data_IF_751911442984
#
_entry.id   IF_751911442984
#
_cell.length_a   1.000
_cell.length_b   1.000
_cell.length_c   1.000
_cell.angle_alpha   90.00
_cell.angle_beta   90.00
_cell.angle_gamma   90.00
#
_symmetry.space_group_name_H-M   'P 1'
#
loop_
_entity.id
_entity.type
_entity.pdbx_description
1 polymer ?
#
# COMPACT_ATOMS: atom_id res chain seq x y z
N UNK A 1 0.59 -11.40 -52.24
CA UNK A 1 0.38 -10.16 -50.73
C UNK A 1 -1.30 -9.92 -50.64
N UNK A 2 -1.78 -10.81 -51.62
CA UNK A 2 -3.63 -10.35 -51.54
C UNK A 2 -3.93 -11.07 -50.35
N UNK A 3 -4.01 -12.51 -50.34
CA UNK A 3 -3.97 -13.38 -49.36
C UNK A 3 -3.71 -12.67 -47.72
N UNK A 4 -2.26 -12.17 -47.02
CA UNK A 4 -2.23 -11.18 -46.34
C UNK A 4 -3.12 -10.27 -46.51
N UNK A 5 -3.92 -9.29 -46.79
CA UNK A 5 -4.29 -8.75 -46.34
C UNK A 5 -5.87 -8.97 -46.15
N UNK A 6 -6.41 -9.95 -47.30
CA UNK A 6 -7.30 -10.46 -46.64
C UNK A 6 -7.31 -10.91 -45.10
N UNK A 7 -6.11 -11.59 -44.49
CA UNK A 7 -6.26 -12.16 -43.12
C UNK A 7 -6.02 -11.28 -42.22
N UNK A 8 -5.28 -10.35 -42.93
CA UNK A 8 -5.65 -8.62 -41.88
C UNK A 8 -7.20 -7.90 -41.30
N UNK A 9 -7.94 -8.27 -42.76
CA UNK A 9 -9.44 -7.47 -42.79
C UNK A 9 -10.02 -8.53 -41.28
N UNK A 10 -10.04 -9.78 -41.57
CA UNK A 10 -10.39 -10.90 -41.10
C UNK A 10 -10.17 -11.04 -39.04
N UNK A 11 -8.93 -11.21 -39.05
CA UNK A 11 -8.39 -10.96 -37.67
C UNK A 11 -7.92 -9.82 -37.29
N UNK A 12 -7.89 -8.84 -37.76
CA UNK A 12 -7.28 -7.50 -37.15
C UNK A 12 -8.53 -6.47 -37.34
N UNK A 13 -9.71 -6.95 -37.95
CA UNK A 13 -10.28 -5.80 -38.31
C UNK A 13 -10.21 -4.85 -39.87
N UNK A 14 -11.65 -4.50 -40.57
CA UNK A 14 -11.51 -4.47 -41.73
C UNK A 14 -10.68 -2.68 -42.07
N UNK A 15 -10.73 -2.29 -40.41
CA UNK A 15 -9.78 -0.79 -40.37
C UNK A 15 -8.77 -0.83 -40.51
N UNK A 16 -7.69 -2.20 -40.39
CA UNK A 16 -6.57 -2.60 -40.58
C UNK A 16 -6.15 -2.92 -41.89
N UNK A 17 -5.19 -1.68 -42.86
CA UNK A 17 -4.09 -2.51 -44.11
C UNK A 17 -3.06 -2.58 -44.12
N UNK A 18 -2.31 -2.91 -44.96
CA UNK A 18 -1.10 -2.79 -45.30
C UNK A 18 -0.70 -2.85 -47.12
N UNK A 19 -0.15 -1.91 -47.50
CA UNK A 19 0.32 -1.57 -48.52
C UNK A 19 1.48 -1.65 -48.50
N UNK A 20 2.88 -2.19 -49.89
CA UNK A 20 4.17 -1.94 -49.93
C UNK A 20 3.86 -0.45 -50.74
N UNK A 21 5.16 0.64 -50.53
CA UNK A 21 5.98 1.76 -50.62
C UNK A 21 6.96 1.62 -51.87
N UNK A 22 7.00 2.72 -52.46
CA UNK A 22 7.86 2.60 -53.51
C UNK A 22 9.25 2.13 -52.92
N UNK A 23 9.22 2.28 -51.89
CA UNK A 23 10.56 2.65 -50.50
C UNK A 23 10.58 0.94 -50.66
N UNK A 24 9.95 -0.40 -51.26
CA UNK A 24 10.07 -1.85 -51.18
C UNK A 24 9.98 -1.78 -49.22
N UNK A 25 8.99 -0.90 -48.53
CA UNK A 25 8.68 -1.24 -47.28
C UNK A 25 6.92 -1.54 -47.11
N UNK A 26 6.58 -1.77 -45.74
CA UNK A 26 5.93 -1.75 -45.59
C UNK A 26 5.22 -0.35 -45.07
N UNK A 27 3.54 -0.30 -45.08
CA UNK A 27 2.83 1.45 -44.90
C UNK A 27 1.37 0.54 -44.58
N UNK A 28 1.66 0.88 -43.13
CA UNK A 28 0.51 0.28 -42.42
C UNK A 28 -0.66 1.53 -42.40
N UNK A 29 -1.85 0.92 -42.44
CA UNK A 29 -2.51 2.30 -42.11
C UNK A 29 -4.19 1.59 -41.38
N UNK A 30 -4.19 2.55 -40.76
CA UNK A 30 -5.31 2.26 -39.41
C UNK A 30 -6.64 3.29 -40.15
N UNK A 31 -7.95 3.05 -40.00
CA UNK A 31 -8.94 4.02 -40.15
C UNK A 31 -9.71 3.70 -39.12
N UNK A 32 -10.12 4.88 -38.31
CA UNK A 32 -10.72 5.44 -37.56
C UNK A 32 -12.15 5.32 -37.74
N UNK A 33 -13.03 4.97 -36.37
CA UNK A 33 -14.62 4.35 -36.71
C UNK A 33 -14.80 4.21 -38.04
N UNK A 34 -14.93 2.89 -38.22
CA UNK A 34 -14.69 2.57 -40.11
C UNK A 34 -15.97 2.40 -40.69
N UNK A 35 -16.98 2.53 -39.48
CA UNK A 35 -18.29 2.51 -39.91
C UNK A 35 -19.43 3.49 -40.28
N UNK A 36 -18.42 5.04 -40.33
CA UNK A 36 -19.18 6.44 -41.08
C UNK A 36 -18.70 6.80 -42.41
N UNK A 37 -17.96 5.83 -43.41
CA UNK A 37 -17.93 6.49 -44.82
C UNK A 37 -16.84 7.28 -44.65
N UNK A 38 -17.20 8.00 -46.24
CA UNK A 38 -15.80 9.03 -46.46
C UNK A 38 -14.96 9.86 -45.66
N UNK A 39 -15.89 10.27 -44.36
CA UNK A 39 -15.53 11.31 -43.20
C UNK A 39 -14.44 10.38 -42.27
N UNK A 40 -13.99 9.27 -42.60
CA UNK A 40 -13.07 8.70 -41.15
C UNK A 40 -11.60 9.30 -41.83
N UNK A 41 -11.21 9.24 -40.13
CA UNK A 41 -9.90 10.07 -40.14
C UNK A 41 -9.23 8.53 -40.29
N UNK A 42 -8.05 8.71 -41.43
CA UNK A 42 -7.34 7.70 -41.71
C UNK A 42 -5.80 7.90 -40.85
N UNK A 43 -4.82 7.41 -40.76
CA UNK A 43 -3.55 7.34 -40.08
C UNK A 43 -2.58 6.48 -40.83
N UNK A 44 -1.69 7.14 -41.44
CA UNK A 44 -0.48 5.48 -41.88
C UNK A 44 0.85 5.95 -41.37
N UNK A 45 1.68 4.79 -41.47
CA UNK A 45 2.84 4.83 -41.39
C UNK A 45 3.47 3.84 -41.81
N UNK A 46 5.03 4.22 -42.07
CA UNK A 46 5.64 3.43 -42.38
C UNK A 46 6.54 2.37 -41.89
N UNK A 47 6.73 1.24 -41.88
CA UNK A 47 6.87 0.37 -40.80
C UNK A 47 8.47 -0.61 -41.46
N UNK A 48 9.35 -0.36 -40.81
CA UNK A 48 11.02 -1.09 -41.78
C UNK A 48 11.10 -2.83 -41.82
N UNK A 49 9.42 -2.54 -42.05
CA UNK A 49 9.66 -4.71 -42.80
C UNK A 49 9.34 -4.77 -44.34
N UNK A 50 10.23 -5.31 -44.85
CA UNK A 50 10.25 -5.07 -46.20
C UNK A 50 9.19 -5.61 -46.51
N UNK A 51 8.21 -4.91 -47.74
CA UNK A 51 7.26 -5.82 -48.31
C UNK A 51 7.72 -6.94 -49.26
N UNK A 52 6.94 -7.94 -48.89
CA UNK A 52 7.45 -9.23 -49.79
C UNK A 52 6.46 -10.15 -48.93
N UNK A 53 6.43 -11.64 -49.83
CA UNK A 53 5.70 -13.02 -49.14
C UNK A 53 6.53 -13.16 -47.86
N UNK A 54 7.65 -13.27 -47.99
CA UNK A 54 8.09 -13.54 -46.56
C UNK A 54 8.32 -12.99 -45.66
N UNK A 55 8.10 -11.98 -45.55
CA UNK A 55 7.51 -10.50 -44.54
C UNK A 55 6.45 -10.86 -44.11
N UNK A 56 5.34 -11.79 -44.22
CA UNK A 56 3.79 -11.45 -44.17
C UNK A 56 3.81 -11.98 -42.08
N UNK A 57 4.57 -12.99 -41.74
CA UNK A 57 4.64 -13.26 -40.08
C UNK A 57 5.12 -12.17 -39.65
N UNK A 58 5.80 -11.33 -39.94
CA UNK A 58 6.65 -10.45 -39.07
C UNK A 58 5.44 -9.34 -39.35
N UNK A 59 4.75 -8.88 -40.42
CA UNK A 59 3.89 -7.88 -40.73
C UNK A 59 2.74 -8.04 -40.06
N UNK A 60 1.98 -9.77 -39.60
CA UNK A 60 0.99 -9.93 -38.92
C UNK A 60 1.29 -9.42 -37.35
N UNK A 61 2.42 -9.93 -36.73
CA UNK A 61 2.89 -9.77 -35.44
C UNK A 61 3.06 -8.38 -35.50
N UNK A 62 3.74 -7.38 -35.77
CA UNK A 62 3.74 -5.87 -35.84
C UNK A 62 2.24 -5.27 -35.60
N UNK A 63 1.00 -6.00 -36.17
CA UNK A 63 -0.05 -5.66 -36.15
C UNK A 63 -1.06 -6.27 -34.96
N UNK A 64 -0.24 -7.07 -34.19
CA UNK A 64 -1.07 -8.02 -33.04
C UNK A 64 -0.40 -6.95 -32.07
N UNK A 65 1.08 -6.71 -31.60
CA UNK A 65 1.59 -5.79 -31.02
C UNK A 65 0.78 -4.35 -31.26
N UNK A 66 0.79 -3.79 -32.38
CA UNK A 66 0.24 -1.84 -32.37
C UNK A 66 -1.10 -1.91 -32.22
N UNK A 67 -1.80 -3.05 -32.40
CA UNK A 67 -3.37 -2.69 -32.67
C UNK A 67 -4.20 -2.54 -30.68
N UNK A 68 -3.80 -3.25 -29.98
CA UNK A 68 -4.09 -3.20 -28.54
C UNK A 68 -3.69 -1.59 -28.20
N UNK A 69 -2.63 -1.30 -28.54
CA UNK A 69 -2.05 -0.28 -28.51
C UNK A 69 -2.81 1.04 -28.63
N UNK A 70 -3.16 0.89 -30.00
CA UNK A 70 -4.02 2.35 -30.68
C UNK A 70 -5.44 2.09 -30.29
N UNK A 71 -6.24 1.15 -30.45
CA UNK A 71 -7.84 0.67 -30.22
C UNK A 71 -8.19 0.94 -28.76
N UNK A 72 -7.20 0.23 -27.78
CA UNK A 72 -7.92 -0.04 -26.12
C UNK A 72 -6.58 0.84 -25.84
N UNK A 73 -6.01 1.27 -25.45
CA UNK A 73 -5.09 2.35 -25.05
C UNK A 73 -4.75 3.76 -25.79
N UNK A 74 -5.71 3.75 -26.28
CA UNK A 74 -5.93 5.19 -27.49
C UNK A 74 -5.04 5.98 -27.89
N UNK A 75 -3.61 5.01 -28.09
CA UNK A 75 -2.50 5.82 -28.87
C UNK A 75 -2.52 6.19 -30.20
N UNK A 76 -1.71 7.02 -31.01
CA UNK A 76 -1.69 7.67 -32.43
C UNK A 76 -1.20 6.44 -33.14
N UNK A 77 -1.35 6.09 -34.34
CA UNK A 77 -0.98 5.34 -34.86
C UNK A 77 0.93 5.54 -35.14
N UNK A 78 1.16 6.65 -34.85
CA UNK A 78 2.54 7.28 -34.90
C UNK A 78 3.50 6.71 -33.69
N UNK A 79 2.61 6.38 -32.51
CA UNK A 79 3.14 6.28 -31.16
C UNK A 79 3.36 4.65 -31.10
N UNK A 80 2.34 4.03 -31.34
CA UNK A 80 2.52 2.83 -31.43
C UNK A 80 3.06 2.02 -32.06
N UNK A 81 3.56 2.33 -33.67
CA UNK A 81 4.67 2.03 -34.50
C UNK A 81 5.86 1.97 -33.99
N UNK A 82 6.19 3.81 -33.36
CA UNK A 82 7.33 3.72 -32.93
C UNK A 82 7.57 2.82 -31.99
N UNK A 83 7.00 2.69 -30.70
CA UNK A 83 7.15 1.97 -29.93
C UNK A 83 7.03 0.31 -30.31
N UNK A 84 6.48 -0.01 -31.31
CA UNK A 84 7.09 -1.48 -31.90
C UNK A 84 8.04 -1.69 -32.47
N UNK A 85 8.65 -0.51 -33.15
CA UNK A 85 10.13 -0.10 -33.64
C UNK A 85 11.06 -0.48 -32.56
N UNK A 86 11.00 0.52 -31.30
CA UNK A 86 11.78 0.12 -30.19
C UNK A 86 11.59 -1.01 -29.76
N UNK A 87 10.87 -1.83 -29.30
CA UNK A 87 10.87 -3.12 -28.87
C UNK A 87 11.37 -4.66 -29.71
N UNK A 88 11.33 -4.30 -31.23
CA UNK A 88 11.46 -5.31 -32.33
C UNK A 88 12.58 -5.24 -33.07
N UNK A 89 12.65 -3.70 -33.56
CA UNK A 89 13.65 -3.30 -34.40
C UNK A 89 14.48 -2.71 -33.72
N UNK A 90 14.51 -2.15 -33.60
CA UNK A 90 15.82 -1.08 -33.19
C UNK A 90 17.48 -1.89 -32.39
N UNK A 91 18.48 -1.67 -33.19
CA UNK A 91 19.91 -2.36 -32.40
C UNK A 91 19.04 -1.84 -30.49
N UNK A 92 19.96 -2.64 -30.00
CA UNK A 92 19.61 -2.56 -28.23
C UNK A 92 20.89 -1.40 -27.99
N UNK A 93 20.96 -0.87 -28.32
CA UNK A 93 21.50 0.67 -28.58
C UNK A 93 21.09 1.72 -28.52
N UNK A 94 19.93 1.82 -29.62
CA UNK A 94 19.51 3.11 -30.22
C UNK A 94 18.01 2.96 -30.16
N UNK A 95 17.07 2.37 -29.48
CA UNK A 95 16.14 2.28 -29.15
C UNK A 95 15.80 4.01 -28.62
N UNK A 96 14.46 4.94 -28.64
CA UNK A 96 14.63 5.74 -28.04
C UNK A 96 13.70 5.54 -26.46
N UNK A 97 15.19 5.27 -26.01
CA UNK A 97 14.16 5.15 -24.53
C UNK A 97 13.89 6.71 -23.90
N UNK A 98 12.30 6.95 -23.75
CA UNK A 98 12.37 8.15 -23.21
C UNK A 98 13.34 8.66 -22.17
N UNK A 99 13.20 9.74 -21.72
CA UNK A 99 13.96 10.04 -20.80
C UNK A 99 13.51 9.55 -19.15
N UNK A 100 14.22 9.00 -18.48
CA UNK A 100 12.92 8.76 -17.27
C UNK A 100 13.15 9.87 -16.59
N UNK A 101 13.12 10.81 -16.48
CA UNK A 101 13.01 12.62 -16.06
C UNK A 101 11.70 13.00 -16.69
N UNK A 102 11.11 12.06 -17.98
CA UNK A 102 9.87 12.74 -18.72
C UNK A 102 8.92 12.21 -17.52
N UNK A 103 8.93 11.24 -17.39
CA UNK A 103 7.49 10.36 -16.76
C UNK A 103 7.67 10.22 -15.12
N UNK A 104 9.02 10.81 -14.80
CA UNK A 104 9.23 10.71 -13.33
C UNK A 104 9.41 11.96 -12.59
N UNK A 105 8.27 12.94 -12.27
CA UNK A 105 8.33 13.90 -11.82
C UNK A 105 8.17 14.10 -10.34
N UNK A 106 9.43 14.22 -9.33
CA UNK A 106 9.40 14.60 -8.22
C UNK A 106 8.13 15.28 -7.11
N UNK A 107 7.66 15.10 -6.33
CA UNK A 107 6.70 15.89 -5.99
C UNK A 107 7.48 16.99 -4.90
N UNK A 108 7.72 17.79 -4.69
CA UNK A 108 8.49 18.59 -3.49
C UNK A 108 8.77 18.05 -2.21
N UNK A 109 9.59 17.92 -1.79
CA UNK A 109 9.79 17.55 -0.34
C UNK A 109 9.78 18.83 0.52
N UNK A 110 8.95 18.82 1.36
CA UNK A 110 8.86 20.03 2.20
C UNK A 110 9.91 19.61 3.47
N UNK A 111 10.88 20.25 3.13
CA UNK A 111 12.13 20.09 4.18
C UNK A 111 13.68 20.82 3.64
N UNK A 112 13.38 20.86 2.31
CA UNK A 112 14.71 21.28 1.98
C UNK A 112 15.02 22.63 1.49
N UNK A 113 13.45 23.59 1.66
CA UNK A 113 13.42 24.68 1.42
C UNK A 113 13.18 25.30 2.59
N UNK A 114 14.19 26.31 3.43
CA UNK A 114 13.92 27.17 4.29
C UNK A 114 13.59 28.13 3.71
N UNK A 115 12.91 28.35 2.94
CA UNK A 115 12.17 29.70 2.37
C UNK A 115 10.85 29.65 1.96
N UNK A 116 10.12 30.76 2.06
CA UNK A 116 8.78 31.13 2.46
C UNK A 116 7.74 30.37 2.11
N UNK A 117 6.72 29.86 2.53
CA UNK A 117 5.66 29.67 2.71
C UNK A 117 4.78 29.88 1.55
N UNK A 118 4.99 31.11 0.86
CA UNK A 118 4.47 31.30 -0.08
C UNK A 118 5.26 30.73 -1.58
N UNK A 119 6.83 30.73 -1.72
CA UNK A 119 7.53 29.89 -2.68
C UNK A 119 7.35 28.87 -2.40
N UNK A 120 6.98 28.04 -1.72
CA UNK A 120 6.78 26.42 -1.70
C UNK A 120 5.12 26.46 -2.38
N UNK A 121 4.13 27.08 -1.84
CA UNK A 121 3.11 26.83 -2.69
C UNK A 121 3.26 27.40 -4.05
N UNK A 122 3.88 28.16 -4.65
CA UNK A 122 4.48 28.85 -5.93
C UNK A 122 4.90 27.36 -6.58
N UNK A 123 5.71 26.72 -6.02
CA UNK A 123 6.83 25.44 -6.47
C UNK A 123 5.96 24.25 -6.48
N UNK A 124 5.05 23.64 -6.02
CA UNK A 124 4.14 23.30 -5.62
C UNK A 124 2.69 23.30 -6.79
N UNK A 125 2.21 24.55 -6.96
CA UNK A 125 1.54 24.66 -8.10
C UNK A 125 2.27 24.24 -9.71
N UNK A 126 3.57 24.82 -9.67
CA UNK A 126 4.13 24.33 -10.67
C UNK A 126 4.19 23.18 -10.76
N UNK A 127 4.77 22.21 -9.88
CA UNK A 127 4.88 20.41 -10.27
C UNK A 127 3.42 20.06 -10.54
N UNK A 128 2.20 20.43 -9.91
CA UNK A 128 0.75 20.03 -10.32
C UNK A 128 0.50 20.66 -11.71
N UNK A 129 0.49 21.51 -12.03
CA UNK A 129 0.73 21.95 -13.29
C UNK A 129 1.45 21.30 -14.37
N UNK A 130 2.71 20.85 -14.03
CA UNK A 130 3.36 20.29 -15.46
C UNK A 130 3.18 19.06 -15.00
N UNK A 131 3.03 17.86 -14.00
CA UNK A 131 2.66 17.30 -13.89
C UNK A 131 1.07 16.67 -14.11
N UNK A 132 0.27 17.70 -14.51
CA UNK A 132 -1.33 17.26 -14.97
C UNK A 132 -0.81 17.28 -16.43
N UNK A 133 0.22 17.51 -17.17
CA UNK A 133 0.14 17.77 -18.99
C UNK A 133 1.04 16.26 -19.18
N UNK A 134 1.73 15.58 -18.41
CA UNK A 134 2.05 14.39 -18.57
C UNK A 134 1.91 13.02 -17.63
N UNK A 135 1.87 11.90 -18.26
CA UNK A 135 1.30 10.92 -17.51
C UNK A 135 2.68 10.61 -16.77
N UNK A 136 2.23 11.12 -15.90
CA UNK A 136 3.91 10.67 -14.96
C UNK A 136 3.54 9.56 -13.99
N UNK A 137 4.42 9.18 -13.33
CA UNK A 137 3.87 7.82 -12.14
C UNK A 137 3.31 8.41 -11.01
N UNK A 138 3.49 9.26 -10.40
CA UNK A 138 2.54 9.64 -9.21
C UNK A 138 1.08 9.87 -9.61
N UNK A 139 0.78 10.11 -10.88
CA UNK A 139 -0.52 9.97 -11.24
C UNK A 139 -1.12 8.69 -10.92
N UNK A 140 -0.75 7.41 -10.51
CA UNK A 140 -1.07 6.41 -10.58
C UNK A 140 -1.38 5.94 -9.05
N UNK A 141 -0.66 6.81 -7.84
CA UNK A 141 -0.62 7.33 -6.53
C UNK A 141 -1.50 8.46 -6.29
N UNK A 142 -2.62 8.64 -6.87
CA UNK A 142 -3.38 9.35 -6.55
C UNK A 142 -3.85 9.30 -4.89
N UNK A 143 -4.87 10.30 -4.34
CA UNK A 143 -5.63 9.42 -2.83
C UNK A 143 -4.37 9.11 -2.01
N UNK A 144 -3.17 9.74 -2.03
CA UNK A 144 -2.17 8.59 -1.28
C UNK A 144 -2.31 10.29 0.30
N UNK A 145 -2.11 9.43 1.80
CA UNK A 145 -1.08 10.56 2.33
C UNK A 145 -0.71 11.22 2.39
N UNK A 146 0.20 12.35 2.85
CA UNK A 146 1.22 13.22 2.34
C UNK A 146 2.34 12.75 3.07
N UNK A 147 2.06 11.51 4.09
CA UNK A 147 3.24 10.83 4.45
C UNK A 147 4.05 10.22 3.12
N UNK A 148 2.72 9.03 2.30
CA UNK A 148 3.19 8.59 1.52
C UNK A 148 3.71 9.30 0.26
N UNK A 149 3.20 10.59 -0.15
CA UNK A 149 3.59 10.95 -1.00
C UNK A 149 4.94 11.32 -1.01
N UNK A 150 5.37 11.91 0.36
CA UNK A 150 7.13 12.38 0.33
C UNK A 150 7.99 11.13 0.32
N UNK A 151 7.25 9.80 0.74
CA UNK A 151 8.09 8.47 0.89
C UNK A 151 8.28 7.93 -0.51
N UNK A 152 7.23 8.55 -1.43
CA UNK A 152 7.63 7.77 -3.02
C UNK A 152 8.23 9.17 -3.73
N UNK A 153 8.08 10.13 -3.40
CA UNK A 153 9.19 11.33 -3.73
C UNK A 153 10.92 11.02 -3.13
N UNK A 154 10.90 10.48 -1.83
CA UNK A 154 12.15 10.19 -1.88
C UNK A 154 12.65 8.26 -2.71
N UNK A 155 11.86 7.93 -3.02
CA UNK A 155 12.03 6.63 -3.68
C UNK A 155 12.25 6.90 -5.12
N UNK A 156 11.49 7.62 -5.76
CA UNK A 156 11.82 8.33 -7.03
C UNK A 156 13.04 9.02 -7.15
N UNK A 157 13.29 10.29 -5.96
CA UNK A 157 14.95 10.77 -6.26
C UNK A 157 16.00 9.93 -6.13
N UNK A 158 16.11 8.92 -5.41
CA UNK A 158 16.87 7.92 -5.28
C UNK A 158 17.27 7.16 -6.69
N UNK A 159 16.18 6.72 -7.75
CA UNK A 159 16.12 5.65 -8.52
C UNK A 159 16.49 6.94 -9.63
N UNK A 160 16.70 8.20 -9.66
CA UNK A 160 16.69 9.23 -10.86
C UNK A 160 18.13 9.77 -10.39
N UNK A 161 18.44 9.85 -9.12
CA UNK A 161 19.79 9.78 -8.54
C UNK A 161 20.91 8.92 -9.08
N UNK A 162 20.90 7.63 -9.36
CA UNK A 162 21.32 6.16 -9.60
C UNK A 162 21.47 6.49 -11.14
N UNK A 163 20.17 6.99 -11.65
CA UNK A 163 19.91 6.83 -13.25
C UNK A 163 20.89 7.80 -14.01
N UNK A 164 21.02 8.85 -13.57
CA UNK A 164 22.19 9.64 -13.81
C UNK A 164 23.09 10.13 -13.53
N UNK A 165 23.69 9.10 -12.86
CA UNK A 165 24.98 9.10 -11.99
C UNK A 165 26.32 8.23 -13.71
N UNK A 166 27.13 8.85 -13.59
CA UNK A 166 28.10 8.13 -14.29
C UNK A 166 29.22 7.53 -13.59
N UNK A 167 29.47 5.98 -14.24
CA UNK A 167 28.28 5.52 -15.40
C UNK A 167 27.19 4.85 -14.90
N UNK A 168 26.22 5.45 -16.06
CA UNK A 168 24.80 5.10 -15.65
C UNK A 168 24.66 3.49 -15.68
N UNK A 169 23.63 3.02 -15.20
CA UNK A 169 23.09 1.57 -15.19
C UNK A 169 22.56 1.42 -16.20
N UNK A 170 22.94 0.30 -17.06
CA UNK A 170 22.40 0.10 -18.42
C UNK A 170 21.26 -1.12 -18.18
N UNK A 171 21.29 -1.78 -17.28
CA UNK A 171 19.98 -2.52 -17.12
C UNK A 171 19.20 -2.05 -15.75
N UNK A 172 17.59 -2.69 -15.64
CA UNK A 172 16.81 -2.56 -14.87
C UNK A 172 17.35 -3.39 -13.48
N UNK A 173 18.19 -4.77 -13.46
CA UNK A 173 18.83 -5.14 -12.15
C UNK A 173 19.96 -4.48 -11.75
N UNK A 174 20.68 -3.72 -12.65
CA UNK A 174 22.23 -3.23 -12.55
C UNK A 174 21.36 -1.87 -11.54
N UNK A 175 20.46 -0.91 -11.79
CA UNK A 175 19.72 0.35 -11.31
C UNK A 175 19.30 -0.14 -10.15
N UNK A 176 18.41 -1.61 -10.04
CA UNK A 176 17.90 -1.78 -8.58
C UNK A 176 19.09 -2.00 -7.27
N UNK A 177 20.48 -2.81 -7.89
CA UNK A 177 21.18 -3.04 -7.19
C UNK A 177 22.30 -1.64 -6.56
N UNK A 178 22.39 -0.79 -7.70
CA UNK A 178 23.14 0.48 -7.30
C UNK A 178 22.02 1.61 -6.51
N UNK A 179 20.81 1.71 -6.80
CA UNK A 179 19.56 2.11 -5.80
C UNK A 179 20.11 1.30 -4.55
N UNK A 180 20.02 -0.16 -4.70
CA UNK A 180 20.23 -0.74 -3.09
C UNK A 180 21.42 -0.21 -2.12
N UNK A 181 22.53 0.17 -3.15
CA UNK A 181 23.92 0.67 -2.40
C UNK A 181 23.71 1.83 -1.63
N UNK A 182 24.68 1.49 -0.47
CA UNK A 182 24.44 2.64 0.24
C UNK A 182 23.05 2.80 1.09
N UNK A 183 22.50 2.32 1.44
CA UNK A 183 21.28 2.19 2.42
C UNK A 183 22.21 2.33 3.63
N UNK A 184 22.10 3.07 4.72
CA UNK A 184 22.19 3.24 5.58
C UNK A 184 22.21 2.11 6.47
N UNK A 185 22.08 2.00 7.96
CA UNK A 185 21.71 0.77 8.33
C UNK A 185 19.91 0.93 8.49
N UNK A 186 19.43 0.29 7.75
CA UNK A 186 17.67 -0.06 7.67
C UNK A 186 17.36 -1.11 7.96
N UNK A 187 16.40 -1.31 8.38
CA UNK A 187 15.69 -3.16 8.55
C UNK A 187 15.24 -3.17 7.03
N UNK A 188 15.25 -4.52 7.16
CA UNK A 188 15.36 -5.48 5.65
C UNK A 188 13.42 -5.43 5.32
N UNK A 189 12.79 -5.08 5.89
CA UNK A 189 11.36 -5.04 5.27
C UNK A 189 11.38 -3.64 5.23
N UNK A 190 12.26 -2.22 5.77
CA UNK A 190 12.31 -1.26 5.09
C UNK A 190 12.58 -1.33 3.80
N UNK A 191 14.02 -1.60 3.56
CA UNK A 191 14.47 -1.75 1.81
C UNK A 191 13.92 -3.00 1.58
N UNK A 192 12.94 -3.99 1.42
CA UNK A 192 11.99 -4.32 0.67
C UNK A 192 11.14 -3.47 0.37
N UNK A 193 10.25 -2.44 0.95
CA UNK A 193 9.38 -1.05 0.51
C UNK A 193 10.32 -0.23 -0.54
N UNK A 194 11.42 -0.45 -0.21
CA UNK A 194 12.47 0.15 -1.28
C UNK A 194 12.36 -0.35 -2.43
N UNK A 195 12.61 -1.71 -2.69
CA UNK A 195 12.81 -2.34 -4.35
C UNK A 195 11.81 -2.77 -4.40
N UNK A 196 10.57 -2.99 -3.80
CA UNK A 196 9.52 -3.25 -4.79
C UNK A 196 9.09 -1.73 -5.31
N UNK A 197 9.31 -0.74 -4.69
CA UNK A 197 8.68 0.61 -5.15
C UNK A 197 9.75 1.21 -6.18
N UNK A 198 10.79 0.81 -6.62
CA UNK A 198 11.64 0.64 -7.77
C UNK A 198 11.57 0.18 -8.74
N UNK A 199 11.05 -1.66 -8.31
CA UNK A 199 10.25 -2.56 -9.58
C UNK A 199 9.34 -2.36 -9.94
N UNK A 200 8.37 -1.33 -9.36
CA UNK A 200 7.19 -0.64 -9.84
C UNK A 200 7.20 0.27 -10.92
N UNK A 201 8.48 0.81 -10.56
CA UNK A 201 8.57 2.23 -11.35
C UNK A 201 9.20 1.55 -12.71
N UNK A 202 10.01 0.43 -12.41
CA UNK A 202 10.42 -0.10 -13.92
C UNK A 202 9.09 -0.85 -14.95
N UNK A 203 8.30 -1.26 -14.03
CA UNK A 203 7.12 -2.02 -14.66
C UNK A 203 6.50 -0.67 -15.45
N UNK A 204 6.30 0.43 -14.60
CA UNK A 204 5.10 1.79 -15.15
C UNK A 204 6.39 2.12 -16.60
N UNK A 205 7.76 2.36 -16.32
CA UNK A 205 8.01 2.82 -17.31
C UNK A 205 7.88 1.37 -18.60
N UNK A 206 8.23 0.41 -18.64
CA UNK A 206 8.03 -0.49 -19.70
C UNK A 206 6.64 -0.23 -19.92
N UNK A 207 5.53 -0.65 -19.33
CA UNK A 207 3.85 -0.74 -19.44
C UNK A 207 4.03 0.66 -19.98
N UNK A 208 3.94 1.71 -19.56
CA UNK A 208 3.10 2.79 -20.22
C UNK A 208 4.14 3.81 -21.20
N UNK A 209 5.32 3.81 -21.29
CA UNK A 209 6.45 4.73 -21.50
C UNK A 209 7.38 3.96 -22.50
N UNK A 210 6.90 2.67 -23.38
CA UNK A 210 7.97 2.15 -23.76
C UNK A 210 9.39 1.88 -23.64
N UNK A 211 9.34 2.19 -22.25
CA UNK A 211 10.87 1.97 -21.74
C UNK A 211 11.21 0.40 -22.59
N UNK A 212 12.79 -0.06 -23.04
CA UNK A 212 13.21 -1.33 -23.95
C UNK A 212 12.72 -2.69 -22.05
N UNK A 213 12.08 -3.39 -22.67
CA UNK A 213 11.75 -4.41 -21.62
C UNK A 213 12.42 -5.34 -21.23
N UNK A 214 13.41 -5.74 -22.05
CA UNK A 214 14.59 -6.92 -22.09
C UNK A 214 15.80 -6.07 -20.87
N UNK A 215 15.71 -4.58 -21.46
CA UNK A 215 16.73 -4.05 -20.52
C UNK A 215 16.36 -3.62 -19.13
N UNK A 216 15.31 -2.83 -18.85
CA UNK A 216 14.71 -2.16 -17.41
C UNK A 216 13.62 -3.64 -17.15
N UNK A 217 13.86 -4.61 -17.70
CA UNK A 217 13.38 -6.17 -16.75
C UNK A 217 13.48 -5.62 -15.18
N UNK A 218 12.83 -5.75 -14.20
CA UNK A 218 13.15 -5.99 -12.99
C UNK A 218 13.66 -7.08 -12.41
N UNK A 219 14.46 -7.23 -11.09
CA UNK A 219 15.40 -8.16 -10.83
C UNK A 219 14.04 -9.35 -10.60
N UNK A 220 14.70 -10.82 -10.65
CA UNK A 220 13.72 -12.15 -10.38
C UNK A 220 13.83 -11.84 -8.95
N UNK A 221 12.60 -12.66 -8.50
CA UNK A 221 12.21 -12.70 -7.08
C UNK A 221 13.36 -13.30 -6.02
N UNK A 222 14.53 -14.24 -6.17
CA UNK A 222 15.53 -14.51 -5.63
C UNK A 222 16.29 -13.14 -5.45
N UNK A 223 16.97 -12.77 -6.23
CA UNK A 223 17.78 -11.94 -6.27
C UNK A 223 17.61 -10.64 -5.82
N UNK A 224 15.92 -10.35 -5.43
CA UNK A 224 15.55 -9.64 -4.32
C UNK A 224 15.16 -9.56 -3.36
N UNK A 225 15.08 -11.55 -2.32
CA UNK A 225 15.41 -11.55 -1.40
C UNK A 225 16.77 -11.38 -1.17
N UNK A 226 18.04 -11.83 -1.77
CA UNK A 226 19.50 -11.83 -1.44
C UNK A 226 19.64 -10.09 -1.25
N UNK A 227 19.38 -9.02 -2.08
CA UNK A 227 19.02 -7.59 -1.81
C UNK A 227 18.16 -7.18 -0.58
N UNK A 228 17.47 -7.74 -0.10
CA UNK A 228 16.45 -7.78 0.97
C UNK A 228 17.57 -7.62 2.35
N UNK A 229 18.88 -8.99 2.19
CA UNK A 229 19.35 -9.19 2.93
C UNK A 229 18.54 -10.03 4.22
N UNK A 230 18.97 -10.62 5.74
CA UNK A 230 18.12 -11.51 6.89
C UNK A 230 18.50 -10.38 7.51
N UNK A 231 17.24 -10.06 8.32
CA UNK A 231 16.67 -9.93 9.41
C UNK A 231 17.63 -10.27 10.50
N UNK A 232 18.20 -9.66 11.89
CA UNK A 232 19.10 -10.25 12.56
C UNK A 232 18.07 -10.47 13.72
N UNK A 233 17.36 -9.33 14.11
CA UNK A 233 16.08 -10.18 14.82
C UNK A 233 15.27 -10.82 14.08
N UNK A 234 15.13 -12.11 15.99
CA UNK A 234 14.20 -13.17 15.70
C UNK A 234 12.36 -13.31 15.37
N UNK A 235 11.91 -13.99 15.11
CA UNK A 235 10.40 -13.84 15.45
C UNK A 235 9.78 -13.27 16.48
N UNK A 236 10.12 -13.97 17.54
CA UNK A 236 10.13 -13.27 18.77
C UNK A 236 10.61 -11.76 19.13
N UNK A 237 11.46 -11.76 18.61
CA UNK A 237 12.04 -10.08 18.88
C UNK A 237 11.04 -9.40 18.01
N UNK A 238 10.10 -9.71 17.14
CA UNK A 238 9.33 -9.04 16.75
C UNK A 238 7.50 -8.44 17.17
N UNK A 239 7.72 -10.01 17.92
CA UNK A 239 6.23 -9.87 19.09
C UNK A 239 5.74 -8.17 19.62
N UNK A 240 5.21 -7.70 19.39
CA UNK A 240 4.59 -6.79 20.39
C UNK A 240 4.15 -6.80 21.69
N UNK A 241 4.89 -6.84 22.71
CA UNK A 241 4.53 -7.04 24.11
C UNK A 241 2.85 -6.57 24.16
N UNK A 242 1.92 -7.15 25.03
CA UNK A 242 0.86 -7.12 26.02
C UNK A 242 0.94 -6.04 27.36
N UNK A 243 0.23 -5.52 27.11
CA UNK A 243 -0.02 -4.31 28.63
C UNK A 243 -0.74 -6.06 29.49
N UNK A 244 0.55 -6.00 31.51
CA UNK A 244 -0.04 -7.14 32.14
C UNK A 244 -1.25 -6.35 32.64
N UNK A 245 -2.21 -7.63 33.00
CA UNK A 245 -3.07 -7.20 33.84
C UNK A 245 -3.20 -6.18 35.08
N UNK A 246 -2.38 -6.91 35.55
CA UNK A 246 -2.10 -5.66 36.79
C UNK A 246 -1.89 -4.08 36.58
N UNK A 247 -0.81 -4.26 35.63
CA UNK A 247 -0.48 -2.71 35.32
C UNK A 247 -1.46 -1.86 34.22
N UNK A 248 -2.37 -2.66 33.82
CA UNK A 248 -3.80 -2.00 32.94
C UNK A 248 -4.98 -1.68 34.37
N UNK A 249 -4.62 -2.50 35.23
CA UNK A 249 -5.30 -2.14 36.46
C UNK A 249 -5.07 -1.35 37.03
N UNK A 250 -4.23 -0.57 37.38
CA UNK A 250 -3.19 0.57 38.21
C UNK A 250 -3.54 1.31 37.33
N UNK A 251 -2.99 1.69 36.13
CA UNK A 251 -3.34 2.79 34.74
C UNK A 251 -4.71 3.50 34.93
N UNK A 252 -6.01 2.15 34.58
CA UNK A 252 -7.35 2.18 34.81
C UNK A 252 -7.81 3.10 35.68
N UNK A 253 -7.63 2.53 37.00
CA UNK A 253 -7.86 3.06 38.40
C UNK A 253 -7.26 4.61 38.54
N UNK A 254 -6.16 4.82 38.04
CA UNK A 254 -5.43 5.62 38.09
C UNK A 254 -5.70 7.41 37.44
N UNK A 255 -6.40 6.78 35.81
CA UNK A 255 -6.98 7.52 35.36
C UNK A 255 -8.20 7.75 35.71
N UNK A 256 -9.06 6.91 36.13
CA UNK A 256 -10.52 6.99 36.40
C UNK A 256 -10.56 8.55 37.72
N UNK A 257 -10.00 8.22 38.26
CA UNK A 257 -9.88 9.54 39.10
C UNK A 257 -9.23 10.55 39.00
N UNK A 258 -7.96 10.87 37.79
CA UNK A 258 -7.04 11.95 37.38
C UNK A 258 -7.58 12.16 36.39
N UNK A 259 -8.20 12.12 35.19
CA UNK A 259 -8.27 12.21 33.70
C UNK A 259 -9.48 11.38 33.42
N UNK A 260 -10.76 11.40 33.43
CA UNK A 260 -12.02 10.04 32.83
C UNK A 260 -11.73 10.66 31.62
N UNK A 261 -11.61 11.41 30.25
CA UNK A 261 -11.42 11.33 29.28
C UNK A 261 -10.35 10.50 28.71
N UNK A 262 -9.27 10.32 29.39
CA UNK A 262 -8.34 9.57 29.37
C UNK A 262 -8.51 7.86 29.37
N UNK A 263 -8.85 7.66 30.72
CA UNK A 263 -9.73 6.34 30.93
C UNK A 263 -10.93 5.94 29.81
N UNK A 264 -11.59 6.99 29.55
CA UNK A 264 -12.58 6.27 28.93
C UNK A 264 -11.91 5.55 27.47
N UNK A 265 -10.92 6.57 26.57
CA UNK A 265 -10.17 6.31 25.73
C UNK A 265 -9.30 4.88 25.80
N UNK A 266 -8.69 4.88 26.76
CA UNK A 266 -7.87 4.10 27.18
C UNK A 266 -8.62 2.60 27.82
N UNK A 267 -9.64 2.23 28.22
CA UNK A 267 -10.60 1.66 28.64
C UNK A 267 -11.01 0.97 27.24
N UNK A 268 -11.74 2.04 26.32
CA UNK A 268 -12.36 1.60 24.79
C UNK A 268 -11.19 0.90 24.40
N UNK A 269 -9.92 0.80 24.01
CA UNK A 269 -8.55 0.51 23.71
C UNK A 269 -8.34 -0.73 23.96
N UNK A 270 -8.15 -0.88 25.42
CA UNK A 270 -7.83 -2.48 26.02
C UNK A 270 -8.77 -2.96 26.73
N UNK A 271 -9.88 -2.99 26.31
CA UNK A 271 -11.15 -3.59 26.81
C UNK A 271 -11.75 -4.21 26.01
N UNK A 272 -11.80 -3.50 24.88
CA UNK A 272 -12.52 -3.86 23.55
C UNK A 272 -11.65 -4.72 22.04
N UNK A 273 -10.10 -4.46 22.55
CA UNK A 273 -8.97 -4.68 21.80
C UNK A 273 -9.61 -3.79 20.52
N UNK A 274 -9.60 -2.32 20.44
CA UNK A 274 -9.62 -1.75 19.59
C UNK A 274 -8.15 -0.99 19.07
N UNK A 275 -7.96 -0.61 17.60
CA UNK A 275 -6.90 -0.12 17.24
C UNK A 275 -6.88 1.49 17.43
N UNK A 276 -5.87 2.02 17.56
CA UNK A 276 -5.35 3.54 18.45
C UNK A 276 -6.89 4.40 17.72
N UNK A 277 -6.40 4.19 16.28
CA UNK A 277 -7.21 5.03 15.04
C UNK A 277 -8.95 4.50 14.96
N UNK A 278 -9.11 3.29 15.62
CA UNK A 278 -10.33 2.79 15.09
C UNK A 278 -11.88 3.88 16.63
N UNK A 279 -10.91 4.88 17.57
CA UNK A 279 -11.95 5.64 17.98
C UNK A 279 -12.39 6.85 17.26
N UNK A 280 -11.81 6.33 16.22
CA UNK A 280 -12.75 7.74 15.23
C UNK A 280 -14.35 7.42 14.58
N UNK A 281 -14.24 5.65 14.64
CA UNK A 281 -15.32 5.48 13.79
C UNK A 281 -15.97 4.26 15.27
N UNK A 282 -16.32 4.70 16.11
CA UNK A 282 -16.91 4.03 17.01
C UNK A 282 -18.48 4.52 16.62
N UNK A 283 -19.45 3.72 17.33
CA UNK A 283 -20.96 3.60 17.49
C UNK A 283 -21.57 2.64 18.45
N UNK A 284 -22.49 3.24 18.71
CA UNK A 284 -23.41 2.05 20.13
C UNK A 284 -24.62 2.19 18.93
N UNK A 285 -25.41 0.61 19.65
CA UNK A 285 -26.24 0.46 18.91
C UNK A 285 -26.89 -0.40 19.70
N UNK A 286 -28.03 -0.47 20.50
CA UNK A 286 -28.99 -1.23 21.60
C UNK A 286 -27.87 -1.43 22.36
N UNK A 287 -27.20 -0.81 22.70
CA UNK A 287 -26.07 -1.11 24.27
C UNK A 287 -24.67 -1.77 23.54
N UNK A 288 -24.43 -1.93 22.34
CA UNK A 288 -23.53 -2.32 22.00
C UNK A 288 -22.49 -1.67 21.16
N UNK A 289 -21.08 -1.92 21.42
CA UNK A 289 -20.45 -0.99 21.06
C UNK A 289 -20.04 -1.51 19.28
N UNK A 290 -19.82 -1.15 18.36
CA UNK A 290 -19.36 -0.74 16.70
C UNK A 290 -18.56 -0.30 16.22
N UNK A 291 -17.74 -1.01 15.67
CA UNK A 291 -16.56 -0.29 15.14
C UNK A 291 -16.17 -0.23 13.53
N UNK A 292 -16.48 0.90 12.87
CA UNK A 292 -16.51 1.22 11.60
C UNK A 292 -15.18 0.84 11.28
N UNK A 293 -14.82 1.19 9.65
CA UNK A 293 -13.58 0.88 9.29
C UNK A 293 -12.73 1.91 8.58
N UNK A 294 -11.33 2.07 9.04
CA UNK A 294 -10.38 2.81 9.14
C UNK A 294 -9.46 2.37 7.72
N UNK A 295 -8.78 1.47 7.33
CA UNK A 295 -8.28 0.82 6.56
C UNK A 295 -9.31 0.93 5.28
N UNK A 296 -8.57 1.95 4.16
CA UNK A 296 -9.19 1.59 2.94
C UNK A 296 -8.07 1.02 2.03
N UNK A 297 -8.40 -0.07 1.31
CA UNK A 297 -7.01 -0.77 0.28
C UNK A 297 -7.66 -0.39 -1.19
N UNK A 298 -7.02 0.24 -2.12
CA UNK A 298 -8.01 0.64 -3.21
C UNK A 298 -8.69 -0.13 -4.23
N UNK A 299 -8.11 -1.66 -3.93
CA UNK A 299 -8.79 -2.76 -4.60
C UNK A 299 -10.13 -3.36 -3.71
N UNK A 300 -10.08 -2.67 -2.64
CA UNK A 300 -11.42 -3.16 -2.10
C UNK A 300 -12.10 -1.72 -0.90
N UNK A 301 -12.07 -0.98 -1.55
CA UNK A 301 -12.78 0.32 -1.11
C UNK A 301 -14.03 0.72 -1.78
N UNK A 302 -14.63 -0.28 -2.54
CA UNK A 302 -15.69 0.08 -2.78
C UNK A 302 -16.80 -1.08 -2.55
N UNK A 303 -16.36 -1.53 -1.78
CA UNK A 303 -17.24 -2.74 -1.06
C UNK A 303 -17.37 -2.01 0.28
N UNK A 304 -19.35 -1.87 0.43
CA UNK A 304 -19.67 -1.17 1.64
C UNK A 304 -19.11 -2.63 2.99
N UNK A 305 -18.31 -2.37 3.96
CA UNK A 305 -17.77 -3.41 4.94
C UNK A 305 -18.92 -2.72 5.81
N UNK A 306 -19.79 -4.03 6.66
CA UNK A 306 -20.49 -3.49 7.69
C UNK A 306 -19.59 -3.11 8.87
N UNK A 307 -20.35 -2.38 10.12
CA UNK A 307 -19.42 -2.30 11.35
C UNK A 307 -19.24 -3.47 11.84
N UNK A 308 -17.96 -3.88 12.59
CA UNK A 308 -18.17 -4.99 13.38
C UNK A 308 -18.17 -4.94 15.03
N UNK A 309 -19.24 -5.96 15.56
CA UNK A 309 -19.42 -5.46 17.26
C UNK A 309 -18.15 -5.76 17.78
N UNK A 310 -17.97 -4.94 19.09
CA UNK A 310 -16.69 -5.03 19.59
C UNK A 310 -17.24 -5.79 20.88
N UNK A 311 -16.43 -6.51 21.71
CA UNK A 311 -16.47 -7.59 22.70
C UNK A 311 -15.73 -7.25 23.43
N UNK A 312 -16.20 -6.71 25.15
CA UNK A 312 -15.39 -6.39 25.71
C UNK A 312 -14.61 -7.48 26.30
N UNK A 313 -13.43 -7.35 27.43
CA UNK A 313 -12.42 -8.55 28.47
C UNK A 313 -12.32 -7.56 29.16
N UNK A 314 -13.39 -7.54 30.82
CA UNK A 314 -12.88 -7.23 31.91
C UNK A 314 -12.04 -7.49 32.37
N UNK A 315 -11.63 -6.34 33.32
CA UNK A 315 -10.37 -6.35 34.16
C UNK A 315 -10.77 -7.63 35.59
N UNK A 316 -10.62 -8.61 35.98
CA UNK A 316 -10.89 -9.62 37.14
C UNK A 316 -11.20 -8.76 38.23
N UNK A 317 -10.82 -7.76 38.61
CA UNK A 317 -11.13 -7.04 39.76
C UNK A 317 -11.98 -5.91 39.39
N UNK A 318 -12.61 -5.95 38.13
CA UNK A 318 -13.65 -4.55 37.58
C UNK A 318 -14.54 -5.58 36.59
N UNK A 319 -15.34 -6.39 37.64
CA UNK A 319 -16.07 -6.67 36.59
C UNK A 319 -17.36 -5.98 36.12
N UNK A 320 -18.19 -5.69 34.94
CA UNK A 320 -19.10 -5.35 34.23
C UNK A 320 -18.75 -3.78 33.60
N UNK A 321 -16.95 -3.57 33.94
CA UNK A 321 -16.59 -2.25 33.54
C UNK A 321 -16.68 -2.08 31.86
N UNK A 322 -17.01 -3.18 30.73
CA UNK A 322 -16.76 -2.80 29.60
C UNK A 322 -18.07 -2.45 29.19
N UNK A 323 -19.53 -3.10 29.71
CA UNK A 323 -20.86 -2.76 30.10
C UNK A 323 -20.88 -1.01 30.05
N UNK A 324 -20.32 -0.41 31.42
CA UNK A 324 -19.99 0.38 32.29
C UNK A 324 -19.35 1.96 31.35
N UNK A 325 -18.29 1.88 30.20
CA UNK A 325 -17.61 1.61 29.08
C UNK A 325 -18.49 2.11 28.10
N UNK A 326 -18.94 1.24 27.11
CA UNK A 326 -19.87 1.59 26.45
C UNK A 326 -21.38 2.73 27.20
N UNK A 327 -21.49 2.56 27.77
CA UNK A 327 -22.47 3.51 28.67
C UNK A 327 -21.99 5.19 28.51
N UNK A 328 -20.94 4.67 29.18
CA UNK A 328 -20.21 6.34 29.73
C UNK A 328 -19.80 6.84 28.31
N UNK A 329 -19.24 6.13 26.87
CA UNK A 329 -19.33 6.63 25.70
C UNK A 329 -20.65 6.83 25.27
N UNK A 330 -21.58 6.18 25.10
CA UNK A 330 -22.89 6.51 24.34
C UNK A 330 -23.53 8.01 25.43
N UNK A 331 -23.53 8.12 26.60
CA UNK A 331 -23.90 9.14 27.32
C UNK A 331 -23.45 10.29 26.58
N UNK A 332 -22.24 10.95 26.07
CA UNK A 332 -21.60 11.91 25.77
C UNK A 332 -21.12 12.56 26.77
N UNK A 333 -21.41 12.47 28.33
CA UNK A 333 -20.90 12.94 29.25
C UNK A 333 -20.00 13.36 29.90
N UNK A 334 -18.89 12.23 29.56
CA UNK A 334 -17.68 12.05 29.14
C UNK A 334 -16.92 11.83 28.10
N UNK A 335 -16.35 12.75 27.51
CA UNK A 335 -16.01 12.98 26.00
C UNK A 335 -14.85 12.01 25.74
N UNK A 336 -14.33 11.99 24.63
CA UNK A 336 -13.15 11.33 24.14
C UNK A 336 -11.71 12.46 24.11
N UNK A 337 -10.34 12.21 24.87
CA UNK A 337 -9.50 13.74 24.97
C UNK A 337 -9.25 14.63 23.74
N UNK A 338 -9.89 16.02 24.42
CA UNK A 338 -9.52 16.88 22.96
C UNK A 338 -8.56 17.13 22.17
N UNK A 339 -7.42 16.36 22.31
CA UNK A 339 -6.49 16.49 20.90
C UNK A 339 -6.81 15.09 19.96
N UNK A 340 -7.90 14.49 20.33
CA UNK A 340 -8.09 12.85 19.78
C UNK A 340 -9.74 13.60 18.85
N UNK A 341 -10.49 14.11 19.78
CA UNK A 341 -11.37 15.03 19.10
C UNK A 341 -11.28 15.53 17.78
N UNK A 342 -10.18 16.61 18.08
CA UNK A 342 -10.01 17.63 17.14
C UNK A 342 -9.39 17.11 15.53
N UNK A 343 -8.70 15.48 15.55
CA UNK A 343 -7.89 14.83 14.69
C UNK A 343 -8.71 13.89 13.92
N UNK A 344 -10.30 13.53 15.08
CA UNK A 344 -11.44 12.91 14.61
C UNK A 344 -12.31 13.81 13.56
N UNK A 345 -12.63 15.30 13.81
CA UNK A 345 -13.27 15.87 12.87
C UNK A 345 -12.25 16.38 11.66
N UNK A 346 -10.90 16.31 11.71
CA UNK A 346 -10.11 16.35 10.19
C UNK A 346 -10.19 15.34 9.70
N UNK A 347 -10.64 13.86 10.07
CA UNK A 347 -10.78 13.19 9.77
C UNK A 347 -11.49 13.15 8.23
N UNK A 348 -12.84 13.89 8.21
CA UNK A 348 -13.63 13.99 7.02
C UNK A 348 -12.99 14.46 5.87
N UNK A 349 -12.14 15.74 6.43
CA UNK A 349 -11.24 16.71 5.59
C UNK A 349 -9.90 15.96 5.34
N UNK A 350 -8.94 14.82 5.72
CA UNK A 350 -8.03 14.69 5.46
C UNK A 350 -8.02 13.12 5.13
N UNK A 351 -9.26 12.48 5.32
CA UNK A 351 -9.46 11.05 4.57
C UNK A 351 -7.96 10.20 5.42
N UNK A 352 -8.27 10.45 6.24
CA UNK A 352 -6.66 9.68 7.02
C UNK A 352 -7.00 9.56 8.22
N UNK A 353 -6.73 8.50 9.22
CA UNK A 353 -7.28 8.20 10.78
C UNK A 353 -6.12 7.70 11.56
N UNK A 354 -4.48 7.81 10.51
CA UNK A 354 -3.55 7.86 11.41
C UNK A 354 -3.41 8.71 12.82
N UNK A 355 -3.68 10.21 12.33
CA UNK A 355 -3.30 11.45 13.10
C UNK A 355 -4.38 11.01 14.67
N UNK A 356 -5.27 10.41 14.63
CA UNK A 356 -6.54 10.09 15.84
C UNK A 356 -5.55 9.16 16.59
N UNK A 357 -5.14 7.77 16.12
CA UNK A 357 -4.46 7.01 17.19
C UNK A 357 -2.87 7.86 17.63
N UNK A 358 -2.10 9.10 16.92
CA UNK A 358 -1.37 9.49 17.68
C UNK A 358 -1.41 10.52 18.81
N UNK A 359 -2.46 11.27 18.19
CA UNK A 359 -3.24 12.47 19.47
C UNK A 359 -3.21 11.58 20.81
N UNK A 360 -3.66 10.29 20.06
CA UNK A 360 -3.86 9.39 21.46
C UNK A 360 -2.85 9.68 22.50
N UNK A 361 -1.75 8.53 21.42
CA UNK A 361 -0.70 8.54 22.03
C UNK A 361 0.42 9.15 22.56
N UNK A 362 0.29 10.62 22.04
CA UNK A 362 1.09 11.57 22.38
C UNK A 362 0.37 12.46 23.82
N UNK A 363 -0.68 11.88 24.17
CA UNK A 363 -1.66 12.35 25.90
C UNK A 363 -1.07 10.91 26.60
N UNK A 364 -1.16 9.51 26.27
CA UNK A 364 -1.00 8.50 27.47
C UNK A 364 0.58 8.60 27.43
N UNK A 365 1.32 8.97 26.56
CA UNK A 365 3.03 8.97 27.10
C UNK A 365 3.20 9.76 28.15
N UNK A 366 2.67 11.03 28.08
CA UNK A 366 2.66 11.75 29.30
C UNK A 366 2.32 11.59 30.42
N UNK A 367 1.87 10.31 31.13
CA UNK A 367 1.13 9.94 31.99
C UNK A 367 2.06 8.87 32.98
N UNK A 368 2.45 9.21 34.06
CA UNK A 368 3.29 8.98 35.00
C UNK A 368 3.05 7.75 35.23
N UNK A 369 1.84 6.78 35.06
CA UNK A 369 1.63 5.61 35.33
C UNK A 369 2.35 4.70 34.03
N UNK A 370 1.87 5.47 32.86
CA UNK A 370 2.26 4.80 31.92
C UNK A 370 3.51 4.82 31.57
N UNK A 371 4.40 5.75 32.18
CA UNK A 371 5.40 5.99 31.77
C UNK A 371 6.45 4.64 32.75
N UNK A 372 5.89 4.74 34.09
CA UNK A 372 6.61 2.98 35.35
C UNK A 372 6.34 2.24 34.15
N UNK A 373 5.09 1.85 33.22
CA UNK A 373 5.21 0.41 32.23
C UNK A 373 6.00 0.18 31.85
N UNK A 374 6.09 1.53 30.83
CA UNK A 374 7.61 1.39 29.83
C UNK A 374 8.61 1.13 30.63
N UNK A 375 9.00 1.62 32.16
CA UNK A 375 10.34 1.69 32.60
C UNK A 375 10.60 0.21 33.03
N UNK A 376 9.50 -0.58 33.15
CA UNK A 376 9.50 -2.23 33.36
C UNK A 376 9.12 -2.85 32.42
N UNK A 377 9.13 -2.18 31.17
CA UNK A 377 8.96 -3.24 29.71
C UNK A 377 9.29 -2.04 28.92
N UNK A 378 10.14 -1.96 28.52
CA UNK A 378 10.61 -0.95 27.21
C UNK A 378 9.79 -1.25 25.75
N UNK A 379 9.74 -2.69 25.73
CA UNK A 379 8.89 -3.28 24.37
C UNK A 379 7.52 -2.62 24.13
N UNK A 380 7.16 -2.31 25.39
CA UNK A 380 5.22 -1.76 25.37
C UNK A 380 5.62 -0.72 24.91
N UNK A 381 4.22 -0.40 24.02
CA UNK A 381 3.84 0.62 23.23
C UNK A 381 2.40 1.02 23.62
N UNK A 382 1.77 2.60 23.29
CA UNK A 382 0.60 2.11 23.42
C UNK A 382 -0.51 1.40 22.41
N UNK A 383 0.07 0.85 21.46
CA UNK A 383 -0.39 -0.04 20.83
C UNK A 383 -0.50 -1.60 21.44
N UNK A 384 0.64 -2.11 22.51
CA UNK A 384 0.21 -3.07 23.81
C UNK A 384 -0.83 -3.68 24.17
N UNK A 385 -1.89 -2.49 24.40
CA UNK A 385 -3.29 -2.14 24.87
C UNK A 385 -4.31 -2.91 24.22
N UNK A 386 -3.95 -2.61 23.10
CA UNK A 386 -4.67 -4.10 21.94
C UNK A 386 -3.90 -5.24 21.63
N UNK A 387 -2.86 -5.49 22.26
CA UNK A 387 -2.11 -6.71 22.75
C UNK A 387 -2.80 -7.06 23.68
N UNK A 388 -2.91 -6.61 24.77
CA UNK A 388 -3.60 -7.12 25.85
C UNK A 388 -4.64 -7.97 25.59
N UNK A 389 -6.09 -7.35 24.94
CA UNK A 389 -7.06 -8.07 24.43
C UNK A 389 -6.86 -9.07 24.07
N UNK A 390 -5.88 -9.12 22.99
CA UNK A 390 -5.93 -10.27 21.83
C UNK A 390 -4.98 -11.55 22.80
N UNK A 391 -4.22 -11.31 23.98
CA UNK A 391 -3.41 -12.51 24.63
C UNK A 391 -5.17 -12.53 25.42
N UNK A 392 -5.47 -12.21 26.42
CA UNK A 392 -7.14 -12.32 27.23
C UNK A 392 -7.81 -13.18 26.36
N UNK A 393 -8.64 -12.99 25.40
CA UNK A 393 -8.94 -13.87 24.08
C UNK A 393 -8.42 -15.37 24.65
N UNK A 394 -7.19 -15.52 24.54
CA UNK A 394 -6.52 -17.23 24.72
C UNK A 394 -6.08 -17.36 25.66
N UNK A 395 -5.72 -16.93 26.97
CA UNK A 395 -4.63 -17.36 27.69
C UNK A 395 -5.75 -16.63 29.16
N UNK A 396 -6.47 -15.85 29.00
CA UNK A 396 -7.17 -15.17 30.11
C UNK A 396 -8.71 -16.17 30.77
N UNK A 397 -8.99 -17.16 30.25
CA UNK A 397 -10.23 -17.84 30.94
C UNK A 397 -9.05 -19.04 30.61
N UNK A 398 -10.03 -20.58 31.44
CA UNK A 398 -10.21 -21.91 31.16
C UNK A 398 -10.24 -22.09 29.84
N UNK A 399 -11.72 -21.32 29.36
CA UNK A 399 -12.58 -21.75 28.20
C UNK A 399 -11.61 -20.48 27.46
N UNK A 400 -10.52 -20.32 26.24
CA UNK A 400 -10.36 -20.01 25.39
C UNK A 400 -11.19 -19.68 24.23
N UNK A 401 -11.13 -18.64 23.88
CA UNK A 401 -11.44 -17.94 22.54
C UNK A 401 -11.17 -18.75 21.19
N UNK A 402 -11.75 -19.46 20.65
CA UNK A 402 -11.12 -19.71 19.09
C UNK A 402 -10.58 -18.73 18.25
N UNK A 403 -9.38 -18.85 17.48
CA UNK A 403 -8.56 -18.19 16.83
C UNK A 403 -9.33 -17.32 15.70
N UNK A 404 -10.54 -17.82 15.25
CA UNK A 404 -11.64 -17.55 14.20
C UNK A 404 -12.68 -16.46 15.04
N UNK A 405 -13.15 -16.96 16.73
CA UNK A 405 -13.63 -15.67 17.25
C UNK A 405 -13.34 -14.63 17.76
N UNK A 406 -11.98 -14.46 17.84
CA UNK A 406 -11.01 -13.51 18.56
C UNK A 406 -10.42 -12.74 16.94
N UNK A 407 -10.15 -13.65 15.97
CA UNK A 407 -9.96 -12.77 14.61
C UNK A 407 -11.14 -11.43 14.16
N UNK A 408 -12.47 -12.42 14.54
CA UNK A 408 -13.70 -11.91 13.68
C UNK A 408 -13.93 -10.65 15.16
N UNK A 409 -13.82 -10.78 16.38
CA UNK A 409 -13.95 -9.54 17.06
C UNK A 409 -13.20 -8.68 16.86
N UNK A 410 -11.47 -9.10 16.82
CA UNK A 410 -10.92 -7.45 16.31
C UNK A 410 -10.57 -7.43 14.74
N UNK A 411 -11.49 -7.94 13.66
CA UNK A 411 -11.30 -7.23 12.99
C UNK A 411 -10.38 -7.71 11.83
N UNK A 412 -9.90 -9.52 11.63
CA UNK A 412 -8.68 -9.46 11.59
C UNK A 412 -9.41 -10.95 10.88
N UNK A 413 -8.37 -11.18 9.80
CA UNK A 413 -8.12 -12.78 8.88
C UNK A 413 -7.92 -13.43 10.32
N UNK A 414 -8.01 -14.74 10.14
CA UNK A 414 -7.67 -15.86 10.51
C UNK A 414 -6.16 -15.59 11.20
N UNK A 415 -5.35 -16.24 9.78
CA UNK A 415 -4.14 -16.03 9.60
C UNK A 415 -3.53 -14.09 9.71
N UNK A 416 -4.03 -13.77 9.50
CA UNK A 416 -3.49 -12.08 10.43
C UNK A 416 -3.75 -12.11 11.80
N UNK A 417 -4.66 -12.67 12.54
CA UNK A 417 -4.61 -12.71 13.55
C UNK A 417 -3.43 -13.69 14.23
N UNK A 418 -3.45 -14.87 13.93
CA UNK A 418 -2.36 -15.48 14.08
C UNK A 418 -0.98 -15.23 14.18
N UNK A 419 -0.50 -14.37 13.50
CA UNK A 419 0.56 -14.32 12.74
C UNK A 419 0.83 -13.02 13.98
N UNK A 420 -0.01 -12.42 14.32
CA UNK A 420 0.92 -11.05 15.22
C UNK A 420 -0.10 -11.12 16.43
N UNK A 421 -0.87 -11.63 16.91
CA UNK A 421 -2.20 -11.52 18.03
C UNK A 421 -2.20 -12.79 19.13
N UNK A 422 -1.82 -13.65 18.45
CA UNK A 422 -2.00 -15.01 19.21
C UNK A 422 -0.39 -15.86 19.23
N UNK A 423 0.56 -15.35 19.32
CA UNK A 423 1.70 -15.99 19.21
C UNK A 423 2.62 -15.95 20.60
N UNK A 424 1.68 -15.16 21.49
CA UNK A 424 2.41 -15.27 22.95
C UNK A 424 2.18 -15.95 23.57
N UNK A 425 3.39 -17.20 24.19
CA UNK A 425 2.93 -18.33 25.30
C UNK A 425 4.01 -18.47 26.05
N UNK A 426 4.15 -18.70 27.14
CA UNK A 426 5.18 -19.50 28.07
C UNK A 426 5.18 -20.71 28.14
N UNK A 427 5.93 -21.13 28.67
CA UNK A 427 6.12 -22.70 29.11
C UNK A 427 4.89 -22.68 30.05
N UNK A 428 4.96 -22.07 31.27
CA UNK A 428 4.02 -22.29 31.78
C UNK A 428 2.50 -22.01 31.30
N UNK A 429 2.48 -21.54 30.19
CA UNK A 429 0.97 -21.43 30.09
C UNK A 429 0.79 -22.60 29.01
N UNK A 430 1.51 -23.21 28.32
CA UNK A 430 1.89 -24.68 27.55
C UNK A 430 1.45 -25.56 28.54
N UNK A 431 2.04 -25.73 29.66
CA UNK A 431 1.77 -26.77 30.76
C UNK A 431 0.29 -26.68 31.44
N UNK A 432 -0.08 -24.89 31.71
CA UNK A 432 -1.33 -24.70 32.28
C UNK A 432 -2.60 -25.45 31.12
N UNK A 433 -2.11 -24.93 29.75
CA UNK A 433 -3.22 -25.12 28.76
C UNK A 433 -3.18 -27.05 28.68
N UNK A 434 -2.16 -27.95 29.03
CA UNK A 434 -2.20 -29.69 28.70
C UNK A 434 -2.86 -30.16 29.94
N UNK A 435 -2.28 -29.24 31.12
CA UNK A 435 -3.14 -29.82 32.69
C UNK A 435 -4.82 -29.19 32.42
N UNK A 436 -5.44 -28.21 31.94
CA UNK A 436 -6.86 -28.31 31.18
C UNK A 436 -7.47 -29.21 30.32
N UNK A 437 -6.59 -29.39 29.45
CA UNK A 437 -7.24 -30.42 28.34
C UNK A 437 -7.19 -32.05 28.87
N UNK A 438 -6.38 -32.21 30.16
CA UNK A 438 -6.89 -33.14 30.58
C UNK A 438 -7.66 -33.58 31.41
N UNK A 439 -7.88 -32.35 32.09
CA UNK A 439 -9.22 -32.33 33.27
C UNK A 439 -10.07 -32.21 32.68
N UNK A 440 -9.93 -31.52 31.30
CA UNK A 440 -11.30 -31.47 30.28
C UNK A 440 -11.82 -32.50 29.35
N UNK A 441 -10.69 -33.49 29.66
CA UNK A 441 -10.87 -34.92 28.45
C UNK A 441 -12.48 -35.29 28.49
N UNK A 442 -12.82 -35.33 28.12
CA UNK A 442 -14.48 -36.46 27.67
C UNK A 442 -13.74 -37.98 27.77
N UNK A 443 -14.50 -38.85 27.90
CA UNK A 443 -14.10 -40.20 27.76
C UNK A 443 -15.21 -40.57 26.71
N UNK A 444 -14.29 -40.72 25.59
CA UNK A 444 -14.64 -41.43 24.14
C UNK A 444 -15.13 -42.59 24.79
#
# INVERSE_FOLDING_TARGET
MSGLRRNIGSNFGRGWRVIGEASGLTKLTYVYQEFKGAGNKKTAKTLPIKWGPTSQVEILKAIEFIKPLVVEKNLTLNDAASRWKAQFIGDEKTAPNKNWNDFLLVPPLKGRLKTDKEEDRKYYAAYKKESAKVDQFMATKQGLSRKTEKDWGRRINRFLEVMNRKPAPNTGTQLIKLCAENFGEIEPDEKKRYLDAWCEILKYGITRHSMNEKRWQPPYESYKKELIGKSNRTKEDKLTPYVEESDLFNLLESLESSNKELFLATSLISLFGLRLSELAVLTVQDGNLYVGHIKKNANTSSRKRKPRRAFAIDLVEKPNLGAKIVRLYESGLIKLPKPVLTQIDKVREKNTYGDVGQAYVQILERNEVWKNIVKNNTDVTPYSLRHRFAHQCHKGSTVPLSVKDAAAAMGHTPSTHMNFYSRYTTELSVAKAFERHLENRLAV
#
